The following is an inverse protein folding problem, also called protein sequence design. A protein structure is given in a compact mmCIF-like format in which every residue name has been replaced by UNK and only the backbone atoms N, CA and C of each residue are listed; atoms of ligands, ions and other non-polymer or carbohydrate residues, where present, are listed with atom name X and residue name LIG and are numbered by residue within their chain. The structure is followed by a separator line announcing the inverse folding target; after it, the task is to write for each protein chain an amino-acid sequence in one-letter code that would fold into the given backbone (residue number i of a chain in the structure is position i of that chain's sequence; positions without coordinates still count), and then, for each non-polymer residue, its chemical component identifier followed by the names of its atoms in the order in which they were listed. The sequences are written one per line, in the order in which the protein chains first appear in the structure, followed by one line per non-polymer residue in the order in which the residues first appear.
data_IF_358177750125
#
_entry.id   IF_358177750125
#
_cell.length_a   1.000
_cell.length_b   1.000
_cell.length_c   1.000
_cell.angle_alpha   90.00
_cell.angle_beta   90.00
_cell.angle_gamma   90.00
#
_symmetry.space_group_name_H-M   'P 1'
#
loop_
_entity.id
_entity.type
_entity.pdbx_description
1 polymer ?
#
# COMPACT_ATOMS: atom_id res chain seq x y z
N UNK A 1 -2.75 -6.06 8.20
CA UNK A 1 -2.36 -5.06 7.67
C UNK A 1 -2.03 -5.05 6.67
N UNK A 2 -2.19 -4.15 5.28
CA UNK A 2 -2.21 -3.99 4.25
C UNK A 2 -1.21 -2.61 3.71
N UNK A 3 -0.19 -2.81 3.40
CA UNK A 3 0.63 -1.51 3.62
C UNK A 3 0.78 -0.93 2.02
N UNK A 4 0.40 0.57 2.47
CA UNK A 4 0.54 1.63 1.23
C UNK A 4 1.94 2.04 0.95
N UNK A 5 2.05 2.13 -0.41
CA UNK A 5 3.47 2.31 -1.17
C UNK A 5 4.40 3.34 -0.02
N UNK A 6 3.73 4.38 0.35
CA UNK A 6 4.51 5.19 0.74
C UNK A 6 5.34 4.47 2.49
N UNK A 7 4.38 3.68 3.15
CA UNK A 7 4.91 2.99 4.28
C UNK A 7 6.18 2.40 4.02
N UNK A 8 6.02 1.69 2.65
CA UNK A 8 6.93 0.95 2.60
C UNK A 8 8.49 1.97 1.60
N UNK A 9 7.96 3.13 1.50
CA UNK A 9 9.04 4.02 0.89
C UNK A 9 9.51 4.16 1.97
N UNK A 10 8.84 4.41 3.40
CA UNK A 10 9.40 5.15 4.81
C UNK A 10 10.22 4.20 5.45
N UNK A 11 9.87 2.98 5.28
CA UNK A 11 10.61 2.21 5.76
C UNK A 11 11.96 2.09 5.24
N UNK A 12 12.22 2.14 3.88
CA UNK A 12 13.41 2.54 3.11
C UNK A 12 14.30 3.41 3.34
N UNK A 13 13.37 4.37 3.40
CA UNK A 13 14.21 5.90 4.53
C UNK A 13 14.86 6.08 5.66
N UNK A 14 14.05 4.63 6.04
CA UNK A 14 14.28 4.37 7.65
C UNK A 14 13.52 5.22 8.70
N UNK A 15 12.42 5.61 8.09
CA UNK A 15 11.91 6.75 9.46
C UNK A 15 11.72 5.92 10.16
N UNK A 16 11.63 6.49 11.38
CA UNK A 16 11.27 6.48 12.76
C UNK A 16 10.23 6.30 12.97
N UNK A 17 9.07 6.52 12.67
CA UNK A 17 7.50 6.42 13.09
C UNK A 17 7.17 5.10 12.25
N UNK A 18 7.46 4.55 10.91
CA UNK A 18 7.16 3.51 10.23
C UNK A 18 8.27 2.34 10.97
N UNK A 19 9.34 2.37 11.34
CA UNK A 19 9.67 1.23 11.91
C UNK A 19 9.48 1.13 13.03
N UNK A 20 9.12 2.10 14.18
CA UNK A 20 8.52 2.07 15.19
C UNK A 20 7.07 1.40 14.85
N UNK A 21 6.49 1.80 14.20
CA UNK A 21 4.66 0.91 13.54
C UNK A 21 5.27 -0.19 13.13
N UNK A 22 6.20 -0.77 12.54
CA UNK A 22 6.56 -2.00 12.06
C UNK A 22 6.46 -2.99 13.69
N UNK A 23 7.82 -2.29 14.04
CA UNK A 23 7.63 -3.30 15.34
C UNK A 23 6.79 -3.99 16.30
N UNK A 24 5.85 -2.64 16.40
CA UNK A 24 4.22 -2.64 17.50
C UNK A 24 3.88 -3.86 16.53
N UNK A 25 3.34 -3.87 15.29
CA UNK A 25 2.46 -4.56 14.93
C UNK A 25 3.01 -6.47 14.47
N UNK A 26 4.45 -6.41 14.53
CA UNK A 26 5.24 -7.04 14.70
C UNK A 26 5.43 -8.17 16.34
N UNK A 27 5.39 -7.42 17.01
CA UNK A 27 5.46 -7.76 18.29
C UNK A 27 3.62 -8.20 19.18
N UNK A 28 2.86 -7.86 18.16
CA UNK A 28 0.99 -8.07 18.29
C UNK A 28 1.14 -8.83 17.60
N UNK A 29 1.99 -9.68 16.51
CA UNK A 29 1.74 -10.86 15.65
C UNK A 29 0.82 -10.55 14.38
N UNK A 30 0.77 -9.18 14.01
CA UNK A 30 0.21 -8.61 12.75
C UNK A 30 1.22 -8.82 11.72
N UNK A 31 0.58 -9.62 10.56
CA UNK A 31 1.11 -9.56 9.39
C UNK A 31 1.34 -8.17 8.72
N UNK A 32 2.19 -7.72 8.12
CA UNK A 32 2.20 -6.46 7.10
C UNK A 32 2.06 -7.04 5.65
N UNK A 33 1.35 -7.16 4.95
CA UNK A 33 0.99 -7.68 4.06
C UNK A 33 1.19 -6.86 2.37
N UNK A 34 1.78 -7.05 1.44
CA UNK A 34 1.89 -6.40 0.21
C UNK A 34 1.35 -6.51 -0.78
N UNK A 35 0.17 -5.02 -1.00
CA UNK A 35 -0.62 -5.76 -2.48
C UNK A 35 0.47 -5.02 -3.14
N UNK A 36 -0.32 -5.74 -4.47
CA UNK A 36 0.42 -6.35 -6.20
C UNK A 36 0.70 -4.80 -6.34
N UNK A 37 -0.46 -3.38 -6.47
CA UNK A 37 -0.46 -2.00 -6.69
C UNK A 37 1.23 -1.70 -5.87
N UNK A 38 1.31 -1.54 -5.01
CA UNK A 38 2.54 -1.05 -4.15
C UNK A 38 3.78 -1.87 -4.76
N UNK A 39 3.91 -3.05 -5.09
CA UNK A 39 4.85 -3.70 -5.48
C UNK A 39 5.21 -3.03 -6.97
N UNK A 40 4.13 -2.68 -7.98
CA UNK A 40 4.07 -2.06 -9.45
C UNK A 40 4.41 -0.30 -8.82
N UNK A 41 4.08 0.55 -7.73
CA UNK A 41 4.59 2.01 -7.80
C UNK A 41 6.06 1.94 -7.59
N UNK A 42 6.42 0.88 -6.08
CA UNK A 42 7.53 0.69 -6.19
C UNK A 42 8.63 0.31 -7.44
N UNK A 43 8.37 -0.45 -8.13
CA UNK A 43 8.84 -0.81 -9.74
C UNK A 43 9.00 0.47 -10.32
N UNK A 44 8.25 1.36 -10.29
CA UNK A 44 8.09 2.34 -11.12
C UNK A 44 9.40 3.19 -10.61
N UNK A 45 9.25 3.72 -9.58
CA UNK A 45 10.72 4.35 -8.77
C UNK A 45 11.64 3.10 -9.18
N UNK A 46 12.16 2.13 -9.27
CA UNK A 46 13.33 1.18 -9.71
C UNK A 46 13.46 1.61 -11.22
N UNK A 47 12.43 1.61 -11.98
CA UNK A 47 12.70 1.92 -13.51
C UNK A 47 13.00 3.46 -13.96
N UNK A 48 12.98 4.58 -12.89
CA UNK A 48 12.87 5.64 -13.23
C UNK A 48 14.57 5.85 -13.04
N UNK A 49 15.30 5.39 -11.87
CA UNK A 49 16.19 5.19 -11.40
C UNK A 49 16.78 4.70 -12.18
N UNK A 50 16.99 3.40 -12.72
CA UNK A 50 17.57 2.40 -13.89
C UNK A 50 19.02 2.32 -12.92
N UNK A 51 18.55 2.20 -11.30
CA UNK A 51 19.54 1.81 -10.26
C UNK A 51 19.44 0.05 -9.34
N UNK A 52 20.29 -0.54 -10.04
CA UNK A 52 20.65 -1.66 -9.56
C UNK A 52 20.50 -1.54 -7.59
N UNK A 53 21.23 -0.77 -7.26
CA UNK A 53 20.90 -0.67 -5.48
C UNK A 53 19.68 -0.26 -5.00
N UNK A 54 18.50 0.56 -6.13
CA UNK A 54 17.47 0.98 -5.63
C UNK A 54 16.70 -0.48 -5.90
N UNK A 55 16.59 -1.60 -6.80
CA UNK A 55 15.93 -2.56 -6.52
C UNK A 55 16.51 -3.22 -5.68
N UNK A 56 17.88 -3.83 -5.37
CA UNK A 56 18.41 -4.31 -3.51
C UNK A 56 17.05 -4.11 -2.84
N UNK A 57 17.08 -2.33 -2.13
CA UNK A 57 16.70 -2.04 -1.34
C UNK A 57 15.13 -2.33 -1.49
N UNK A 58 14.35 -2.44 -2.34
CA UNK A 58 13.16 -2.66 -2.97
C UNK A 58 13.18 -3.93 -2.48
N UNK A 59 13.67 -4.76 -2.58
CA UNK A 59 13.75 -6.65 -2.92
C UNK A 59 13.66 -6.86 -1.41
N UNK A 60 14.94 -6.35 -0.98
CA UNK A 60 14.89 -6.26 0.91
C UNK A 60 13.98 -5.69 1.86
N UNK A 61 13.05 -4.54 1.33
CA UNK A 61 11.98 -4.27 2.23
C UNK A 61 10.69 -5.33 2.04
N UNK A 62 10.48 -5.83 1.14
CA UNK A 62 8.95 -6.85 0.23
C UNK A 62 9.49 -7.92 0.74
N UNK A 63 10.79 -8.37 1.30
CA UNK A 63 11.05 -9.56 1.14
C UNK A 63 10.15 -10.22 2.44
N UNK A 64 10.26 -10.29 3.62
CA UNK A 64 9.89 -9.81 4.73
C UNK A 64 7.95 -10.72 5.44
N UNK A 65 7.41 -10.06 4.17
CA UNK A 65 6.12 -9.67 4.28
C UNK A 65 5.24 -10.42 3.27
N UNK A 66 4.22 -10.95 3.20
CA UNK A 66 3.61 -11.97 2.19
C UNK A 66 2.66 -11.12 0.99
N UNK A 67 2.77 -11.55 -0.10
CA UNK A 67 2.05 -10.61 -1.03
C UNK A 67 0.77 -11.00 -1.34
N UNK A 68 -0.05 -10.04 -1.80
CA UNK A 68 -1.41 -10.11 -2.40
C UNK A 68 -1.81 -10.26 -3.47
N UNK A 69 -1.61 -10.91 -4.30
CA UNK A 69 -2.25 -10.25 -5.78
C UNK A 69 -3.11 -9.83 -5.75
N UNK A 70 -3.26 -9.04 -7.48
CA UNK A 70 -4.89 -7.80 -7.62
C UNK A 70 -5.94 -8.61 -8.61
N UNK A 71 -6.48 -9.77 -7.35
CA UNK A 71 -7.87 -10.73 -7.73
C UNK A 71 -8.31 -9.57 -8.67
N UNK A 72 -9.50 -10.17 -9.40
CA UNK A 72 -10.86 -10.02 -10.36
C UNK A 72 -11.62 -9.18 -9.05
N UNK A 73 -11.73 -9.68 -7.87
CA UNK A 73 -12.65 -8.90 -6.85
C UNK A 73 -12.15 -7.64 -6.27
N UNK A 74 -10.55 -7.26 -5.96
CA UNK A 74 -10.70 -6.59 -5.90
C UNK A 74 -10.19 -5.41 -7.30
N UNK A 75 -9.78 -5.77 -8.20
CA UNK A 75 -9.87 -5.43 -9.26
C UNK A 75 -11.49 -4.31 -9.57
N UNK A 76 -12.49 -5.41 -9.56
CA UNK A 76 -13.79 -4.80 -9.65
C UNK A 76 -13.97 -4.01 -8.21
N UNK A 77 -13.92 -4.10 -7.30
CA UNK A 77 -14.20 -3.05 -5.82
C UNK A 77 -13.32 -1.94 -5.95
N UNK A 78 -12.26 -1.92 -6.47
CA UNK A 78 -11.29 -0.73 -6.50
C UNK A 78 -11.86 0.05 -8.00
N UNK A 79 -11.93 -0.20 -9.26
CA UNK A 79 -12.77 0.32 -10.19
C UNK A 79 -14.59 1.02 -9.86
N UNK A 80 -15.22 -0.35 -8.86
CA UNK A 80 -16.17 0.67 -8.52
C UNK A 80 -16.31 1.92 -7.92
N UNK A 81 -15.60 1.92 -7.12
CA UNK A 81 -15.22 3.01 -5.82
C UNK A 81 -14.34 4.25 -6.69
N UNK A 82 -13.71 3.81 -7.34
CA UNK A 82 -13.41 5.03 -8.62
C UNK A 82 -14.66 5.63 -9.17
N UNK A 83 -15.13 4.75 -10.22
CA UNK A 83 -16.66 5.10 -10.71
C UNK A 83 -17.72 5.94 -9.73
N UNK A 84 -18.09 5.66 -8.44
CA UNK A 84 -18.91 5.98 -7.77
C UNK A 84 -18.53 7.75 -7.22
N UNK A 85 -16.65 7.80 -7.24
CA UNK A 85 -16.45 9.00 -6.96
C UNK A 85 -17.24 10.14 -8.06
N UNK A 86 -17.08 11.42 -7.33
CA UNK A 86 -17.83 12.32 -8.19
C UNK A 86 -17.05 13.23 -8.84
N UNK A 87 -15.05 12.94 -8.60
CA UNK A 87 -14.60 13.79 -9.06
C UNK A 87 -13.12 12.89 -10.36
N UNK A 88 -12.44 14.09 -10.62
CA UNK A 88 -11.49 13.67 -11.35
C UNK A 88 -10.32 13.57 -10.58
N UNK A 89 -10.37 14.21 -8.87
CA UNK A 89 -9.41 13.60 -8.16
C UNK A 89 -9.31 11.94 -7.74
N UNK A 90 -10.32 11.63 -7.52
CA UNK A 90 -10.53 9.84 -7.09
C UNK A 90 -10.30 9.35 -8.27
N UNK A 91 -10.50 9.64 -9.66
CA UNK A 91 -10.03 9.13 -10.78
C UNK A 91 -8.53 9.24 -10.65
N UNK A 92 -8.04 10.28 -10.61
CA UNK A 92 -5.92 10.14 -10.16
C UNK A 92 -5.36 9.11 -9.26
N UNK A 93 -6.30 8.69 -8.62
CA UNK A 93 -5.94 7.44 -7.23
C UNK A 93 -5.91 6.60 -7.30
N UNK A 94 -5.98 6.17 -8.66
CA UNK A 94 -6.22 4.12 -8.84
C UNK A 94 -5.18 3.79 -8.07
N UNK A 95 -4.01 3.61 -7.90
CA UNK A 95 -3.37 2.95 -6.95
C UNK A 95 -3.79 2.76 -5.46
N UNK A 96 -4.13 4.13 -5.20
CA UNK A 96 -5.15 4.39 -3.67
C UNK A 96 -6.09 3.26 -3.50
N UNK A 97 -7.00 3.44 -4.68
CA UNK A 97 -7.97 2.86 -5.01
C UNK A 97 -8.30 1.01 -4.70
N UNK A 98 -6.75 0.32 -5.54
CA UNK A 98 -6.57 -0.44 -5.46
C UNK A 98 -5.97 -0.82 -4.18
N UNK A 99 -4.98 -0.67 -3.60
CA UNK A 99 -4.82 -1.05 -2.30
C UNK A 99 -5.67 -1.27 -1.46
N UNK A 100 -6.61 -0.22 -1.41
CA UNK A 100 -7.48 -0.04 -0.26
C UNK A 100 -8.50 -1.28 -0.80
N UNK A 101 -9.07 -1.06 -1.58
CA UNK A 101 -9.80 -2.79 -2.32
C UNK A 101 -9.32 -3.94 -1.63
N UNK A 102 -7.98 -3.78 -1.59
CA UNK A 102 -7.08 -5.36 -0.99
C UNK A 102 -7.07 -5.50 0.08
N UNK A 103 -7.24 -4.46 0.96
CA UNK A 103 -7.80 -4.06 2.01
C UNK A 103 -9.21 -4.62 2.79
N UNK A 104 -9.67 -4.49 1.83
CA UNK A 104 -11.35 -4.95 2.04
C UNK A 104 -11.62 -5.86 1.92
N UNK A 105 -10.82 -6.76 0.59
CA UNK A 105 -11.13 -7.94 0.42
C UNK A 105 -10.27 -8.36 1.43
N UNK A 106 -9.21 -8.74 2.04
CA UNK A 106 -8.68 -9.43 3.05
C UNK A 106 -9.33 -8.91 4.22
N UNK A 107 -10.35 -8.07 4.76
CA UNK A 107 -10.52 -7.77 6.17
C UNK A 107 -9.99 -7.03 7.37
N UNK A 108 -8.64 -5.99 6.46
CA UNK A 108 -7.88 -5.54 6.61
C UNK A 108 -7.43 -4.04 6.42
N UNK A 109 -7.29 -3.40 7.77
CA UNK A 109 -6.87 -1.63 7.54
C UNK A 109 -5.93 -1.94 6.58
N UNK A 110 -6.10 -0.31 6.05
CA UNK A 110 -4.79 0.16 5.35
C UNK A 110 -3.71 0.96 5.81
N UNK A 111 -2.41 0.36 5.79
CA UNK A 111 -1.50 1.43 7.27
C UNK A 111 -0.86 2.26 6.11
N UNK A 112 -1.62 3.60 6.14
CA UNK A 112 -0.62 4.51 5.63
C UNK A 112 -0.60 6.07 6.43
N UNK A 113 0.06 7.18 5.79
CA UNK A 113 0.16 8.21 6.47
C UNK A 113 -0.98 9.06 5.68
N UNK A 114 -1.30 8.49 4.25
CA UNK A 114 -2.69 9.39 3.49
C UNK A 114 -3.96 9.49 3.58
N UNK A 115 -4.75 9.23 5.40
CA UNK A 115 -5.63 8.89 5.27
C UNK A 115 -6.54 9.55 4.71
N UNK A 116 -6.84 10.90 4.54
CA UNK A 116 -8.00 11.43 3.56
C UNK A 116 -8.53 10.64 2.32
N UNK A 117 -6.68 10.73 1.83
CA UNK A 117 -7.18 9.95 0.58
C UNK A 117 -7.70 8.73 -0.03
N UNK A 118 -7.55 7.66 1.30
CA UNK A 118 -8.25 6.13 1.62
C UNK A 118 -9.72 6.68 1.83
N UNK A 119 -9.26 7.33 2.90
CA UNK A 119 -11.11 7.79 4.03
C UNK A 119 -12.27 8.44 2.36
N UNK A 120 -11.61 8.95 1.54
CA UNK A 120 -12.61 9.38 0.30
C UNK A 120 -13.11 8.26 -0.53
N UNK A 121 -12.64 6.96 -0.73
CA UNK A 121 -13.18 5.47 -0.92
C UNK A 121 -13.95 5.33 -0.42
N UNK A 122 -13.91 5.81 1.24
CA UNK A 122 -14.80 4.17 2.22
C UNK A 122 -14.02 3.85 2.88
N UNK A 123 -12.31 3.12 2.50
CA UNK A 123 -11.43 2.51 3.21
C UNK A 123 -10.93 2.49 4.45
N UNK A 124 -11.20 0.90 5.05
CA UNK A 124 -10.35 1.32 6.83
C UNK A 124 -9.02 2.09 6.27
N UNK A 125 -8.37 2.87 7.71
CA UNK A 125 -7.28 2.84 7.89
C UNK A 125 -6.39 2.90 9.11
N UNK A 126 -5.52 2.83 9.24
CA UNK A 126 -4.61 3.24 10.23
C UNK A 126 -3.41 3.67 10.05
N UNK A 127 -3.05 5.06 10.59
CA UNK A 127 -1.74 5.65 10.29
C UNK A 127 -0.50 5.37 11.50
N UNK A 128 0.66 5.83 11.74
CA UNK A 128 1.55 5.68 11.97
C UNK A 128 2.13 6.92 11.86
#
# INVERSE_FOLDING_TARGET
MIADTDFLIDLMKRDTGARQKLRELEAEGIPVKIPAMAVLELYIGVGAEMSDDEEREVREILRPHPFVPMSDEISRIAGRRIGEGDTSKLKKNKGDAAIGATGEVEGEAVLTRNVDDFEAFGFDVETY
#
